data_IF_230218345024
#
_entry.id   IF_230218345024
#
_cell.length_a   1.000
_cell.length_b   1.000
_cell.length_c   1.000
_cell.angle_alpha   90.00
_cell.angle_beta   90.00
_cell.angle_gamma   90.00
#
_symmetry.space_group_name_H-M   'P 1'
#
loop_
_entity.id
_entity.type
_entity.pdbx_description
1 polymer ?
#
# COMPACT_ATOMS: atom_id res chain seq x y z
N UNK A 1 0.06 -25.78 -0.26
CA UNK A 1 0.71 -25.89 1.11
C UNK A 1 0.60 -24.29 1.97
N UNK A 2 -0.12 -24.45 2.39
CA UNK A 2 -0.16 -22.92 3.41
C UNK A 2 -0.23 -23.28 4.70
N UNK A 3 0.44 -24.44 5.31
CA UNK A 3 0.33 -24.79 6.37
C UNK A 3 1.92 -23.73 7.16
N UNK A 4 2.01 -23.25 7.24
CA UNK A 4 3.60 -22.60 7.28
C UNK A 4 4.11 -21.02 8.24
N UNK A 5 2.76 -20.42 7.63
CA UNK A 5 2.82 -19.34 8.00
C UNK A 5 2.18 -19.51 9.69
N UNK A 6 3.37 -19.15 10.06
CA UNK A 6 2.90 -18.96 11.75
C UNK A 6 2.48 -17.88 12.40
N UNK A 7 1.12 -17.93 12.39
CA UNK A 7 0.71 -16.30 13.07
C UNK A 7 0.98 -15.45 14.14
N UNK A 8 1.95 -16.26 14.37
CA UNK A 8 3.10 -16.04 15.50
C UNK A 8 4.19 -15.23 15.71
N UNK A 9 4.52 -14.84 14.46
CA UNK A 9 5.99 -14.40 13.99
C UNK A 9 5.66 -12.80 13.73
N UNK A 10 5.58 -12.15 14.51
CA UNK A 10 5.31 -9.82 15.09
C UNK A 10 5.00 -9.61 13.63
N UNK A 11 6.74 -9.84 12.62
CA UNK A 11 6.97 -8.85 11.52
C UNK A 11 6.99 -10.32 10.36
N UNK A 12 6.05 -11.15 10.66
CA UNK A 12 5.87 -12.08 9.10
C UNK A 12 6.95 -12.97 8.96
N UNK A 13 7.25 -13.51 7.60
CA UNK A 13 8.19 -13.91 7.19
C UNK A 13 9.12 -13.06 6.96
N UNK A 14 10.94 -13.63 6.93
CA UNK A 14 11.96 -13.01 5.83
C UNK A 14 11.79 -12.19 4.63
N UNK A 15 12.28 -11.44 4.46
CA UNK A 15 12.04 -10.73 3.25
C UNK A 15 12.68 -11.35 2.53
N UNK A 16 13.62 -12.16 2.13
CA UNK A 16 14.26 -13.40 1.30
C UNK A 16 13.38 -14.54 1.16
N UNK A 17 12.70 -14.98 1.76
CA UNK A 17 11.42 -16.06 2.01
C UNK A 17 10.45 -15.45 0.99
N UNK A 18 9.89 -14.14 1.57
CA UNK A 18 8.56 -13.35 0.48
C UNK A 18 9.03 -13.13 -0.56
N UNK A 19 10.48 -12.91 -1.32
CA UNK A 19 11.13 -12.46 -2.44
C UNK A 19 11.14 -13.50 -3.18
N UNK A 20 11.56 -15.04 -3.14
CA UNK A 20 11.63 -16.35 -2.98
C UNK A 20 10.29 -16.87 -3.33
N UNK A 21 9.60 -16.61 -2.48
CA UNK A 21 7.54 -16.95 -2.86
C UNK A 21 7.27 -15.91 -3.90
N UNK A 22 7.49 -14.67 -3.68
CA UNK A 22 6.74 -13.96 -5.18
C UNK A 22 7.50 -14.33 -6.69
N UNK A 23 8.14 -14.59 -6.72
CA UNK A 23 8.96 -15.50 -8.24
C UNK A 23 8.33 -16.93 -8.61
N UNK A 24 7.79 -17.63 -7.86
CA UNK A 24 6.60 -19.14 -7.61
C UNK A 24 4.96 -18.36 -7.87
N UNK A 25 4.80 -17.39 -7.24
CA UNK A 25 3.36 -17.04 -7.29
C UNK A 25 3.23 -15.86 -5.44
N UNK A 26 2.40 -14.87 -5.98
CA UNK A 26 2.06 -14.24 -4.50
C UNK A 26 1.29 -15.26 -3.71
N UNK A 27 1.50 -15.51 -2.30
CA UNK A 27 -0.01 -15.64 -1.75
C UNK A 27 -1.06 -15.20 -2.03
N UNK A 28 -1.82 -15.77 -2.89
CA UNK A 28 -3.31 -15.55 -3.39
C UNK A 28 -4.15 -15.02 -1.92
N UNK A 29 -3.61 -13.88 -1.31
CA UNK A 29 -4.75 -13.44 0.09
C UNK A 29 -5.96 -13.28 -0.18
N UNK A 30 -7.15 -14.11 -0.03
CA UNK A 30 -8.23 -14.24 -0.50
C UNK A 30 -8.91 -12.02 -0.75
N UNK A 31 -9.51 -11.32 -1.36
CA UNK A 31 -9.98 -10.36 -1.64
C UNK A 31 -11.06 -10.03 0.07
N UNK A 32 -10.18 -9.64 0.43
CA UNK A 32 -10.28 -9.49 1.80
C UNK A 32 -11.95 -8.56 1.90
N UNK A 33 -12.39 -8.80 3.07
CA UNK A 33 -14.31 -8.12 3.12
C UNK A 33 -13.60 -6.57 3.66
N UNK A 34 -14.81 -5.55 3.26
CA UNK A 34 -14.91 -4.38 3.84
C UNK A 34 -14.30 -4.14 5.16
N UNK A 35 -15.08 -4.93 6.03
CA UNK A 35 -14.76 -5.12 7.65
C UNK A 35 -13.31 -5.54 7.98
N UNK A 36 -12.96 -6.48 7.54
CA UNK A 36 -11.57 -6.63 7.72
C UNK A 36 -10.75 -5.78 6.97
N UNK A 37 -10.73 -5.15 6.04
CA UNK A 37 -9.95 -3.90 5.32
C UNK A 37 -10.30 -2.76 6.57
N UNK A 38 -11.19 -2.34 6.83
CA UNK A 38 -11.93 -1.38 7.99
C UNK A 38 -10.68 -1.94 9.79
N UNK A 39 -11.32 -2.85 9.75
CA UNK A 39 -10.40 -3.41 10.65
C UNK A 39 -9.09 -3.27 10.81
N UNK A 40 -8.37 -3.56 9.47
CA UNK A 40 -6.45 -3.22 9.33
C UNK A 40 -6.37 -2.33 9.83
N UNK A 41 -7.21 -1.03 8.84
CA UNK A 41 -7.11 0.15 8.64
C UNK A 41 -7.18 0.81 10.43
N UNK A 42 -8.17 0.29 11.05
CA UNK A 42 -8.24 0.98 12.34
C UNK A 42 -6.88 0.63 13.35
N UNK A 43 -6.33 -0.75 13.06
CA UNK A 43 -5.38 -1.35 13.71
C UNK A 43 -3.98 -0.21 13.57
N UNK A 44 -4.32 0.46 12.24
CA UNK A 44 -2.76 1.22 12.67
C UNK A 44 -2.80 2.30 13.34
N UNK A 45 -3.88 2.65 14.19
CA UNK A 45 -3.70 3.58 15.12
C UNK A 45 -3.02 3.03 16.39
N UNK A 46 -2.84 1.98 16.78
CA UNK A 46 -2.50 1.52 17.36
C UNK A 46 -1.02 0.33 17.25
N UNK A 47 0.13 0.95 17.49
CA UNK A 47 1.53 -0.21 17.04
C UNK A 47 1.59 -0.89 17.32
N UNK A 48 1.29 -1.75 18.67
CA UNK A 48 0.85 -3.14 19.17
C UNK A 48 -0.31 -3.83 18.47
N UNK A 49 -1.24 -3.73 18.20
CA UNK A 49 -2.02 -4.06 17.11
C UNK A 49 -1.85 -4.41 15.86
N UNK A 50 -1.00 -3.94 15.29
CA UNK A 50 -0.43 -4.01 13.91
C UNK A 50 0.54 -5.19 13.49
N UNK A 51 -0.01 -5.78 12.80
CA UNK A 51 0.69 -7.07 12.66
C UNK A 51 1.10 -7.14 10.92
N UNK A 52 1.93 -8.05 10.53
CA UNK A 52 1.91 -8.58 8.78
C UNK A 52 0.85 -8.72 8.16
N UNK A 53 -0.46 -9.04 8.66
CA UNK A 53 -1.91 -9.45 7.80
C UNK A 53 -2.34 -7.69 7.97
N UNK A 54 -2.42 -7.30 9.05
CA UNK A 54 -2.44 -5.70 8.48
C UNK A 54 -2.08 -5.25 7.68
N UNK A 55 -0.98 -5.03 6.82
CA UNK A 55 -0.34 -4.87 5.70
C UNK A 55 -0.94 -5.22 4.58
N UNK A 56 -0.55 -6.95 4.65
CA UNK A 56 -1.23 -7.86 3.91
C UNK A 56 -2.67 -7.56 3.06
N UNK A 57 -3.48 -7.01 4.00
CA UNK A 57 -5.32 -6.51 4.26
C UNK A 57 -5.43 -5.52 3.50
N UNK A 58 -4.19 -4.26 3.80
CA UNK A 58 -3.93 -2.84 3.52
C UNK A 58 -3.78 -3.01 1.63
N UNK A 59 -2.82 -3.53 1.81
CA UNK A 59 -2.47 -3.95 0.02
C UNK A 59 -2.91 -4.51 -0.75
N UNK A 60 -3.62 -5.27 -0.45
CA UNK A 60 -4.56 -6.57 -1.25
C UNK A 60 -5.69 -5.79 -2.02
N UNK A 61 -5.75 -4.51 -1.19
CA UNK A 61 -6.83 -3.18 -2.46
C UNK A 61 -5.81 -2.79 -3.34
N UNK A 62 -4.92 -2.58 -3.43
CA UNK A 62 -4.23 -2.74 -4.71
C UNK A 62 -4.35 -3.52 -6.08
N UNK A 63 -4.74 -4.61 -5.67
CA UNK A 63 -5.39 -5.76 -6.52
C UNK A 63 -7.01 -5.98 -6.57
N UNK A 64 -7.64 -5.76 -5.64
CA UNK A 64 -9.17 -5.75 -5.86
C UNK A 64 -9.76 -4.74 -6.75
N UNK A 65 -10.38 -5.19 -7.56
CA UNK A 65 -10.79 -4.26 -9.00
C UNK A 65 -11.91 -3.48 -7.93
N UNK A 66 -12.12 -3.61 -6.82
CA UNK A 66 -12.80 -2.86 -5.77
C UNK A 66 -12.61 -0.96 -6.02
N UNK A 67 -13.13 -0.16 -6.45
CA UNK A 67 -12.84 1.44 -6.21
C UNK A 67 -13.64 1.77 -5.11
N UNK A 68 -14.41 0.55 -4.43
CA UNK A 68 -14.99 1.17 -3.02
C UNK A 68 -14.00 0.93 -1.90
N UNK A 69 -12.99 1.03 -2.22
CA UNK A 69 -12.05 0.63 -1.31
C UNK A 69 -10.57 1.41 -1.23
N UNK A 70 -10.36 1.72 -2.32
CA UNK A 70 -9.68 3.32 -2.19
C UNK A 70 -10.45 4.55 -1.39
N UNK A 71 -11.51 4.32 -1.46
CA UNK A 71 -11.57 5.91 -0.62
C UNK A 71 -11.89 5.65 0.63
N UNK A 72 -11.77 4.63 1.21
CA UNK A 72 -11.03 4.36 2.62
C UNK A 72 -10.11 4.48 3.44
N UNK A 73 -8.72 4.64 2.05
CA UNK A 73 -7.48 5.29 2.48
C UNK A 73 -7.72 6.77 2.52
N UNK A 74 -8.28 7.19 1.56
CA UNK A 74 -8.47 8.81 1.28
C UNK A 74 -9.03 9.39 2.74
N UNK A 75 -9.68 8.59 2.92
CA UNK A 75 -10.64 9.11 4.20
C UNK A 75 -9.90 9.51 5.44
N UNK A 76 -10.45 9.65 6.55
CA UNK A 76 -9.66 10.45 7.85
C UNK A 76 -8.72 9.42 8.80
N UNK A 77 -8.86 8.04 8.17
CA UNK A 77 -8.32 7.31 8.36
C UNK A 77 -6.70 7.28 9.06
N UNK A 78 -5.61 8.51 8.56
CA UNK A 78 -4.29 8.80 9.09
C UNK A 78 -3.35 7.81 8.54
N UNK A 79 -3.81 7.30 7.87
CA UNK A 79 -2.49 6.10 7.54
C UNK A 79 -1.11 6.11 6.87
N UNK A 80 -1.28 7.24 6.58
CA UNK A 80 0.13 7.65 6.21
C UNK A 80 0.84 8.02 7.37
N UNK A 81 0.59 9.30 8.12
CA UNK A 81 1.02 9.50 9.29
C UNK A 81 1.47 8.54 10.47
N UNK A 82 0.39 7.06 10.77
CA UNK A 82 0.33 6.19 11.40
C UNK A 82 1.48 5.22 10.81
N UNK A 83 1.73 4.35 9.12
CA UNK A 83 3.48 3.97 8.64
C UNK A 83 4.41 4.48 8.75
N UNK A 84 4.23 5.99 9.11
CA UNK A 84 5.59 6.79 9.64
C UNK A 84 5.72 6.64 11.28
N UNK A 85 5.17 6.71 11.62
CA UNK A 85 5.15 6.65 13.07
C UNK A 85 5.47 4.92 13.58
N UNK A 86 4.90 3.94 12.70
CA UNK A 86 5.81 2.76 13.12
C UNK A 86 7.08 2.48 12.70
N UNK A 87 7.42 3.02 11.18
CA UNK A 87 9.04 3.10 10.69
C UNK A 87 9.56 3.58 11.79
N UNK A 88 9.33 4.54 12.16
CA UNK A 88 10.11 5.68 13.42
C UNK A 88 10.17 5.11 14.40
N UNK A 89 9.00 3.92 15.35
CA UNK A 89 9.41 3.49 16.52
C UNK A 89 9.84 2.12 16.65
N UNK A 90 10.06 1.10 15.29
CA UNK A 90 10.78 -0.03 14.77
C UNK A 90 12.03 -0.19 14.39
N UNK A 91 12.40 1.18 13.47
CA UNK A 91 13.59 1.25 12.97
C UNK A 91 14.56 2.19 13.12
N UNK A 92 14.06 2.92 14.89
CA UNK A 92 14.80 3.42 14.80
C UNK A 92 15.12 3.04 16.89
N UNK A 93 14.68 2.07 16.88
CA UNK A 93 14.84 1.51 18.60
C UNK A 93 16.42 0.93 18.54
N UNK A 94 16.58 -0.02 17.63
CA UNK A 94 17.65 -0.85 17.59
C UNK A 94 17.62 -1.15 16.10
N UNK A 95 18.63 -1.29 15.73
CA UNK A 95 19.03 -2.12 14.35
C UNK A 95 18.64 -3.50 14.48
N UNK A 96 17.19 -3.57 14.30
CA UNK A 96 16.17 -4.62 14.25
C UNK A 96 15.60 -4.56 12.90
N UNK A 97 16.50 -5.27 11.59
CA UNK A 97 16.07 -5.95 10.68
C UNK A 97 14.46 -5.48 10.31
N UNK A 98 13.92 -4.67 10.32
CA UNK A 98 12.27 -4.21 10.19
C UNK A 98 12.08 -4.56 8.63
N UNK A 99 12.80 -4.06 7.70
CA UNK A 99 13.30 -4.54 6.47
C UNK A 99 13.75 -5.78 6.17
N UNK A 100 14.56 -6.46 7.30
CA UNK A 100 14.68 -7.46 6.74
C UNK A 100 13.60 -8.61 6.97
N UNK A 101 12.26 -8.18 7.34
CA UNK A 101 11.07 -8.96 7.17
C UNK A 101 10.42 -8.12 6.30
N UNK A 102 9.44 -9.07 5.65
CA UNK A 102 8.23 -8.95 5.15
C UNK A 102 7.35 -7.60 5.55
N UNK A 103 7.29 -7.38 6.78
CA UNK A 103 6.73 -6.43 7.24
C UNK A 103 7.09 -5.19 7.00
N UNK A 104 8.51 -4.60 7.26
CA UNK A 104 8.89 -3.37 6.83
C UNK A 104 8.78 -2.85 5.48
N UNK A 105 8.89 -4.06 4.56
CA UNK A 105 8.44 -3.57 3.20
C UNK A 105 6.86 -3.40 2.68
N UNK A 106 6.34 -4.19 3.63
CA UNK A 106 4.84 -3.96 3.01
C UNK A 106 4.55 -2.71 3.74
N UNK A 107 4.61 -2.24 4.69
CA UNK A 107 4.68 -1.19 5.38
C UNK A 107 5.26 -0.03 4.83
N UNK A 108 5.95 -0.03 3.93
CA UNK A 108 6.58 0.66 2.99
C UNK A 108 6.05 0.92 1.57
N UNK A 109 5.46 -0.01 1.39
CA UNK A 109 4.67 0.12 0.07
C UNK A 109 3.29 0.85 0.35
N UNK A 110 2.57 0.46 1.44
CA UNK A 110 1.56 1.04 2.19
C UNK A 110 1.65 2.57 2.38
N UNK A 111 2.74 2.97 2.56
CA UNK A 111 3.37 4.74 2.35
C UNK A 111 3.13 5.11 1.13
N UNK A 112 4.34 4.51 0.18
CA UNK A 112 3.89 4.84 -1.08
C UNK A 112 2.60 4.61 -1.69
N UNK A 113 1.77 3.45 -1.74
CA UNK A 113 0.33 3.74 -2.26
C UNK A 113 -0.14 5.00 -1.82
N UNK A 114 -0.47 5.64 -0.22
CA UNK A 114 -1.12 6.49 0.35
C UNK A 114 -0.24 7.73 -0.03
N UNK A 115 0.60 7.74 -0.14
CA UNK A 115 1.44 8.94 -0.89
C UNK A 115 1.18 9.24 -2.19
N UNK A 116 0.87 8.42 -2.97
CA UNK A 116 -0.10 8.48 -4.59
C UNK A 116 -1.43 8.97 -4.54
N UNK A 117 -2.11 8.28 -3.72
CA UNK A 117 -4.04 8.67 -3.65
C UNK A 117 -3.57 10.12 -3.32
N UNK A 118 -2.62 10.58 -2.18
CA UNK A 118 -2.69 12.14 -1.99
C UNK A 118 -2.14 12.96 -3.36
N UNK A 119 -1.15 12.65 -3.61
CA UNK A 119 -0.81 13.16 -5.01
C UNK A 119 -2.05 13.36 -6.58
N UNK A 120 -3.12 12.21 -6.25
CA UNK A 120 -3.86 12.16 -7.08
C UNK A 120 -5.49 13.07 -6.73
N UNK A 121 -5.45 13.39 -5.10
CA UNK A 121 -6.19 13.91 -4.60
C UNK A 121 -5.78 15.50 -5.00
N UNK A 122 -4.90 16.03 -4.08
CA UNK A 122 -4.31 16.97 -4.82
C UNK A 122 -4.05 17.59 -5.78
N UNK A 123 -4.24 17.01 -7.43
CA UNK A 123 -4.31 17.15 -8.93
C UNK A 123 -5.71 16.80 -9.50
N UNK A 124 -6.82 16.56 -8.54
CA UNK A 124 -8.06 16.47 -8.58
C UNK A 124 -8.01 15.26 -10.15
N UNK A 125 -6.89 14.02 -9.86
CA UNK A 125 -6.78 13.06 -10.67
C UNK A 125 -7.59 12.25 -10.41
N UNK A 126 -8.30 11.71 -9.23
CA UNK A 126 -8.36 10.36 -8.43
C UNK A 126 -9.69 9.86 -9.42
N UNK A 127 -10.43 10.70 -9.44
CA UNK A 127 -12.00 10.38 -10.09
C UNK A 127 -11.05 9.65 -11.85
N UNK A 128 -10.42 10.09 -12.24
CA UNK A 128 -10.03 9.64 -13.37
C UNK A 128 -9.44 8.66 -13.42
N UNK A 129 -8.39 8.47 -12.39
CA UNK A 129 -8.21 7.07 -12.08
C UNK A 129 -8.94 5.80 -11.68
N UNK A 130 -10.37 6.00 -10.62
CA UNK A 130 -10.66 5.20 -9.89
C UNK A 130 -11.60 5.30 -11.31
N UNK A 131 -12.33 5.75 -12.37
CA UNK A 131 -13.13 5.17 -13.34
C UNK A 131 -12.14 4.45 -14.69
N UNK A 132 -10.68 4.63 -14.64
CA UNK A 132 -9.45 3.67 -15.45
C UNK A 132 -9.45 1.91 -14.55
N UNK A 133 -9.41 2.26 -12.98
CA UNK A 133 -9.80 0.71 -12.76
C UNK A 133 -10.53 -0.08 -12.47
N UNK A 134 -12.09 0.95 -12.65
CA UNK A 134 -13.21 -0.05 -12.72
C UNK A 134 -13.36 -1.04 -13.88
N UNK A 135 -12.72 -0.15 -14.71
CA UNK A 135 -12.49 -0.95 -16.15
C UNK A 135 -11.64 -2.20 -16.20
N UNK A 136 -10.48 -2.41 -15.44
CA UNK A 136 -9.07 -3.45 -15.51
C UNK A 136 -9.78 -4.69 -14.78
N UNK A 137 -9.29 -5.49 -15.79
CA UNK A 137 -9.10 -7.07 -15.56
C UNK A 137 -9.05 -7.29 -13.91
N UNK A 138 -9.78 -8.21 -12.89
CA UNK A 138 -9.89 -8.51 -11.73
C UNK A 138 -8.02 -9.29 -11.77
N UNK A 139 -8.15 -8.84 -10.70
CA UNK A 139 -6.19 -9.42 -10.43
C UNK A 139 -5.49 -8.07 -10.43
N UNK A 140 -5.53 -7.14 -11.69
CA UNK A 140 -4.75 -6.14 -12.21
C UNK A 140 -4.21 -5.42 -11.20
N UNK A 141 -2.72 -5.29 -10.84
CA UNK A 141 -2.20 -4.48 -10.32
C UNK A 141 -2.32 -3.14 -10.19
N UNK A 142 -3.14 -2.42 -9.42
CA UNK A 142 -3.16 -0.72 -10.02
C UNK A 142 -1.73 0.02 -9.74
N UNK A 143 -1.03 -0.29 -9.04
CA UNK A 143 0.31 0.42 -8.89
C UNK A 143 0.75 0.68 -9.81
N UNK A 144 0.80 -0.27 -11.18
CA UNK A 144 1.25 0.56 -12.74
C UNK A 144 0.68 1.76 -13.16
N UNK A 145 -1.09 1.85 -12.82
CA UNK A 145 -1.65 2.75 -13.25
C UNK A 145 -1.28 4.14 -12.53
N UNK A 146 -1.38 3.91 -10.92
CA UNK A 146 -0.71 5.29 -9.95
C UNK A 146 0.57 5.83 -10.47
N UNK A 147 1.67 4.83 -10.77
CA UNK A 147 2.72 5.32 -10.73
C UNK A 147 2.73 5.81 -12.33
N UNK A 148 2.28 5.70 -13.42
CA UNK A 148 2.18 5.82 -14.80
C UNK A 148 1.45 7.07 -14.65
N UNK A 149 0.21 8.02 -13.67
CA UNK A 149 -0.25 8.85 -14.09
C UNK A 149 0.43 10.10 -13.00
N UNK A 150 1.11 9.56 -11.80
CA UNK A 150 1.64 10.24 -11.29
C UNK A 150 3.18 11.52 -12.64
N UNK A 151 3.96 10.08 -12.83
CA UNK A 151 4.83 10.71 -14.12
C UNK A 151 4.22 11.60 -15.10
N UNK A 152 3.26 11.05 -15.75
CA UNK A 152 2.74 12.32 -16.52
C UNK A 152 2.12 13.40 -15.35
N UNK A 153 1.80 13.68 -14.46
CA UNK A 153 1.53 14.32 -13.68
C UNK A 153 2.55 15.66 -13.85
N UNK A 154 3.68 14.78 -13.26
CA UNK A 154 4.90 15.76 -13.08
C UNK A 154 5.47 16.12 -13.91
N UNK A 155 5.52 15.12 -15.17
CA UNK A 155 6.23 15.59 -16.56
C UNK A 155 5.10 17.15 -17.25
N UNK A 156 4.04 16.82 -16.67
CA UNK A 156 2.75 18.07 -17.53
C UNK A 156 2.87 19.48 -16.43
N UNK A 157 3.19 19.23 -15.17
CA UNK A 157 3.79 20.09 -14.83
C UNK A 157 5.08 20.80 -14.71
N UNK A 158 6.59 20.08 -15.51
CA UNK A 158 7.42 20.67 -15.89
C UNK A 158 7.61 21.19 -17.07
N UNK A 159 6.45 20.78 -17.98
CA UNK A 159 6.11 21.69 -19.10
C UNK A 159 5.67 22.87 -19.34
N UNK A 160 4.63 23.08 -18.27
CA UNK A 160 3.74 24.57 -18.17
C UNK A 160 5.09 25.36 -17.21
N UNK A 161 6.01 24.65 -16.34
CA UNK A 161 6.93 25.55 -15.82
C UNK A 161 7.99 26.43 -16.97
N UNK A 162 8.05 25.30 -17.94
CA UNK A 162 9.23 25.82 -19.08
C UNK A 162 8.28 26.71 -20.06
N UNK A 163 7.19 26.83 -20.23
CA UNK A 163 6.29 27.61 -21.06
C UNK A 163 5.71 29.09 -20.20
N UNK A 164 6.21 29.67 -18.52
CA UNK A 164 5.76 30.39 -18.56
C UNK A 164 7.26 31.26 -18.26
N UNK A 165 8.19 30.40 -18.72
CA UNK A 165 9.31 30.97 -18.57
C UNK A 165 10.21 31.83 -20.08
N UNK A 166 9.76 31.24 -21.19
CA UNK A 166 9.66 31.57 -22.28
C UNK A 166 8.85 32.77 -22.84
#
# INVERSE_FOLDING_TARGET
MLSDFEPDKRYGPLLDDLINLQKHSWPQVPNPSRNEIRQAIYSLSDPESVTYMTFATILAMERTPACNHLALLASDACIFPACIKLLRKYCHVERKGLFDHAYGLLCFQTIVLSTQVAILLQTEQLDSVLTTMANQPPDSSVFPLLCGRILQAEMNASRSAMEELS
#
